data_IF_328253840744
#
_entry.id   IF_328253840744
#
_cell.length_a   1.000
_cell.length_b   1.000
_cell.length_c   1.000
_cell.angle_alpha   90.00
_cell.angle_beta   90.00
_cell.angle_gamma   90.00
#
_symmetry.space_group_name_H-M   'P 1'
#
loop_
_entity.id
_entity.type
_entity.pdbx_description
1 polymer ?
#
# COMPACT_ATOMS: atom_id res chain seq x y z
N UNK A 1 3.81 10.85 -18.43
CA UNK A 1 2.63 12.00 -18.36
C UNK A 1 1.98 11.36 -16.91
N UNK A 2 1.66 11.82 -15.86
CA UNK A 2 0.40 11.98 -14.67
C UNK A 2 -0.64 11.54 -15.33
N UNK A 3 -1.63 10.99 -14.53
CA UNK A 3 -2.54 10.72 -14.81
C UNK A 3 -3.91 11.81 -15.08
N UNK A 4 -4.53 12.46 -15.67
CA UNK A 4 -5.32 12.72 -16.00
C UNK A 4 -6.75 12.86 -15.10
N UNK A 5 -6.93 14.20 -14.36
CA UNK A 5 -8.24 13.98 -13.45
C UNK A 5 -9.27 15.20 -13.62
N UNK A 6 -9.50 14.68 -15.20
CA UNK A 6 -10.80 15.74 -15.56
C UNK A 6 -12.06 14.86 -15.08
N UNK A 7 -12.95 16.19 -14.21
CA UNK A 7 -14.11 15.72 -14.87
C UNK A 7 -15.23 16.04 -16.08
N UNK A 8 -15.94 14.95 -16.09
CA UNK A 8 -16.77 14.69 -17.86
C UNK A 8 -17.88 14.53 -16.98
N UNK A 9 -18.77 14.82 -17.59
CA UNK A 9 -20.15 14.80 -17.61
C UNK A 9 -20.74 13.34 -17.79
N UNK A 10 -19.96 12.60 -18.74
CA UNK A 10 -20.01 11.11 -18.97
C UNK A 10 -19.77 10.35 -17.38
N UNK A 11 -19.38 10.74 -16.36
CA UNK A 11 -19.29 10.26 -15.10
C UNK A 11 -20.91 10.53 -14.48
N UNK A 12 -21.87 11.40 -14.71
CA UNK A 12 -22.75 10.95 -14.17
C UNK A 12 -24.25 10.64 -14.52
N UNK A 13 -23.86 9.68 -15.51
CA UNK A 13 -24.32 8.35 -16.21
C UNK A 13 -24.70 7.67 -14.92
N UNK A 14 -25.81 7.14 -15.20
CA UNK A 14 -26.46 6.13 -13.78
C UNK A 14 -26.34 4.76 -13.63
N UNK A 15 -25.45 4.44 -14.99
CA UNK A 15 -24.34 3.14 -14.26
C UNK A 15 -23.45 3.84 -13.50
N UNK A 16 -23.03 4.65 -13.00
CA UNK A 16 -22.21 4.90 -11.38
C UNK A 16 -23.15 5.76 -10.61
N UNK A 17 -24.42 5.57 -10.41
CA UNK A 17 -24.73 6.07 -9.30
C UNK A 17 -24.62 5.14 -8.12
N UNK A 18 -24.69 4.15 -8.06
CA UNK A 18 -24.23 3.00 -6.95
C UNK A 18 -22.84 3.38 -6.24
N UNK A 19 -22.27 4.08 -7.17
CA UNK A 19 -20.55 4.39 -6.85
C UNK A 19 -20.70 5.70 -6.34
N UNK A 20 -21.58 6.84 -6.99
CA UNK A 20 -21.60 7.81 -6.59
C UNK A 20 -22.14 7.69 -4.93
N UNK A 21 -23.40 7.35 -4.90
CA UNK A 21 -24.13 7.47 -3.47
C UNK A 21 -23.26 6.74 -2.38
N UNK A 22 -22.48 5.17 -3.04
CA UNK A 22 -21.39 4.96 -1.89
C UNK A 22 -19.68 5.96 -1.35
N UNK A 23 -20.12 6.77 -2.39
CA UNK A 23 -19.11 8.19 -2.16
C UNK A 23 -19.68 8.89 -1.22
N UNK A 24 -21.21 9.22 -1.31
CA UNK A 24 -21.88 10.76 -0.76
C UNK A 24 -21.85 9.87 0.82
N UNK A 25 -22.30 8.61 1.05
CA UNK A 25 -22.06 8.02 2.35
C UNK A 25 -21.31 8.12 2.83
N UNK A 26 -19.94 7.67 2.11
CA UNK A 26 -18.57 7.51 3.30
C UNK A 26 -18.37 9.17 3.50
N UNK A 27 -18.51 10.31 2.36
CA UNK A 27 -18.14 11.60 2.78
C UNK A 27 -19.10 12.02 4.05
N UNK A 28 -19.93 11.57 4.21
CA UNK A 28 -21.33 11.88 5.69
C UNK A 28 -20.46 11.53 6.79
N UNK A 29 -20.21 10.02 6.59
CA UNK A 29 -19.65 9.16 7.85
C UNK A 29 -18.45 9.84 8.31
N UNK A 30 -17.67 10.28 7.60
CA UNK A 30 -16.08 10.54 7.76
C UNK A 30 -16.70 11.81 8.35
N UNK A 31 -17.72 12.58 8.58
CA UNK A 31 -17.63 13.90 9.15
C UNK A 31 -17.80 13.87 10.89
N UNK A 32 -18.32 12.53 10.85
CA UNK A 32 -18.27 12.17 12.71
C UNK A 32 -16.79 12.73 13.13
N UNK A 33 -16.76 12.19 14.55
CA UNK A 33 -15.00 12.49 15.15
C UNK A 33 -14.73 10.95 14.81
N UNK A 34 -13.29 11.31 15.20
CA UNK A 34 -12.52 10.29 14.68
C UNK A 34 -13.16 8.88 15.16
N UNK A 35 -12.81 9.21 16.62
CA UNK A 35 -13.11 7.64 17.92
C UNK A 35 -14.16 6.84 17.47
N UNK A 36 -15.18 7.64 16.93
CA UNK A 36 -16.40 6.68 17.00
C UNK A 36 -15.92 5.82 15.23
N UNK A 37 -15.34 6.41 14.08
CA UNK A 37 -15.34 6.25 13.14
C UNK A 37 -14.27 5.21 13.26
N UNK A 38 -13.47 4.75 14.41
CA UNK A 38 -12.62 4.19 14.90
C UNK A 38 -13.53 2.78 15.25
N UNK A 39 -14.16 3.09 15.97
CA UNK A 39 -15.14 2.55 16.59
C UNK A 39 -16.04 1.31 15.63
N UNK A 40 -16.15 2.14 14.60
CA UNK A 40 -17.32 1.63 13.82
C UNK A 40 -16.83 0.79 12.81
N UNK A 41 -15.78 0.54 12.52
CA UNK A 41 -14.70 0.62 11.41
C UNK A 41 -14.03 -1.04 12.17
N UNK A 42 -13.88 -0.88 13.23
CA UNK A 42 -13.38 -1.97 14.16
C UNK A 42 -14.67 -3.11 14.18
N UNK A 43 -15.79 -2.29 14.80
CA UNK A 43 -17.25 -3.46 14.69
C UNK A 43 -17.61 -4.23 13.55
N UNK A 44 -17.36 -3.06 12.13
CA UNK A 44 -17.96 -3.67 11.02
C UNK A 44 -16.87 -4.78 10.52
N UNK A 45 -15.74 -4.42 10.58
CA UNK A 45 -14.46 -5.09 10.37
C UNK A 45 -14.88 -6.98 10.99
N UNK A 46 -14.76 -6.65 11.89
CA UNK A 46 -14.59 -7.88 13.16
C UNK A 46 -16.34 -8.68 12.50
N UNK A 47 -17.25 -7.84 12.19
CA UNK A 47 -18.45 -8.74 11.52
C UNK A 47 -18.41 -8.72 10.23
N UNK A 48 -17.58 -8.32 9.91
CA UNK A 48 -17.44 -8.73 7.57
C UNK A 48 -17.47 -10.16 7.93
N UNK A 49 -16.47 -11.05 8.77
CA UNK A 49 -16.32 -12.16 8.65
C UNK A 49 -17.74 -13.02 7.97
N UNK A 50 -18.53 -12.90 8.46
CA UNK A 50 -20.06 -13.62 8.30
C UNK A 50 -20.52 -13.36 6.68
N UNK A 51 -20.49 -12.10 6.41
CA UNK A 51 -20.29 -12.18 5.20
C UNK A 51 -19.70 -12.16 3.92
N UNK A 52 -18.38 -12.16 4.58
CA UNK A 52 -17.05 -12.52 3.41
C UNK A 52 -16.21 -13.58 3.29
N UNK A 53 -16.47 -14.70 3.73
CA UNK A 53 -15.93 -15.68 3.83
C UNK A 53 -14.90 -16.47 2.90
N UNK A 54 -15.06 -15.94 1.83
CA UNK A 54 -14.00 -15.94 0.98
C UNK A 54 -12.22 -15.00 1.03
N UNK A 55 -12.88 -14.07 1.52
CA UNK A 55 -11.75 -13.31 1.87
C UNK A 55 -11.15 -13.54 3.33
N UNK A 56 -12.04 -13.59 4.03
CA UNK A 56 -11.41 -14.48 5.60
C UNK A 56 -10.73 -16.17 4.87
N UNK A 57 -10.77 -16.77 4.50
CA UNK A 57 -10.22 -17.91 4.16
C UNK A 57 -8.61 -17.59 3.59
N UNK A 58 -8.80 -16.45 2.45
CA UNK A 58 -7.25 -15.74 1.81
C UNK A 58 -6.57 -15.30 3.14
N UNK A 59 -7.17 -14.57 3.71
CA UNK A 59 -6.01 -14.09 4.70
C UNK A 59 -5.68 -15.10 5.96
N UNK A 60 -6.51 -16.00 6.43
CA UNK A 60 -5.86 -17.26 6.87
C UNK A 60 -5.08 -17.71 6.29
N UNK A 61 -5.40 -17.91 5.41
CA UNK A 61 -4.35 -19.57 4.63
C UNK A 61 -2.71 -18.33 4.34
N UNK A 62 -3.08 -17.42 4.01
CA UNK A 62 -1.84 -16.24 3.83
C UNK A 62 -1.11 -16.50 5.16
N UNK A 63 -1.62 -15.66 6.49
CA UNK A 63 -1.06 -15.91 7.81
C UNK A 63 -0.75 -17.52 7.74
N UNK A 64 -1.24 -18.68 8.23
CA UNK A 64 -0.89 -19.85 8.21
C UNK A 64 0.66 -20.42 7.39
N UNK A 65 0.71 -19.55 6.22
CA UNK A 65 1.61 -19.96 4.85
C UNK A 65 2.90 -18.97 5.52
N UNK A 66 2.57 -18.11 6.01
CA UNK A 66 3.86 -17.16 6.46
C UNK A 66 4.11 -17.41 8.08
N UNK A 67 3.32 -17.66 8.43
CA UNK A 67 3.91 -18.19 10.25
C UNK A 67 3.57 -19.65 10.80
N UNK A 68 3.73 -20.72 9.88
CA UNK A 68 3.56 -22.24 10.32
C UNK A 68 3.62 -22.59 11.59
N UNK A 69 4.83 -21.85 12.38
CA UNK A 69 5.38 -21.47 14.18
C UNK A 69 4.10 -21.30 14.84
N UNK A 70 2.96 -20.58 14.29
CA UNK A 70 1.64 -20.13 14.80
C UNK A 70 0.92 -21.02 15.27
N UNK A 71 0.39 -20.99 16.41
CA UNK A 71 -1.17 -22.31 16.23
C UNK A 71 -2.16 -21.57 16.33
N UNK A 72 -3.43 -22.75 15.87
CA UNK A 72 -4.44 -22.36 15.32
C UNK A 72 -5.52 -21.10 16.07
N UNK A 73 -5.14 -21.15 17.36
CA UNK A 73 -5.53 -19.79 18.01
C UNK A 73 -4.95 -18.53 17.80
N UNK A 74 -3.77 -18.39 17.37
CA UNK A 74 -2.79 -17.40 17.04
C UNK A 74 -3.15 -16.81 15.68
N UNK A 75 -3.35 -17.76 14.46
CA UNK A 75 -3.55 -17.35 13.66
C UNK A 75 -5.11 -17.00 13.42
N UNK A 76 -6.47 -17.38 14.21
CA UNK A 76 -7.41 -16.83 14.24
C UNK A 76 -7.84 -15.42 14.43
N UNK A 77 -7.00 -15.47 16.05
CA UNK A 77 -6.84 -14.15 16.88
C UNK A 77 -6.49 -13.04 15.37
N UNK A 78 -5.59 -13.57 14.92
CA UNK A 78 -4.25 -12.57 13.77
C UNK A 78 -5.66 -12.21 12.72
N UNK A 79 -6.45 -12.98 12.18
CA UNK A 79 -7.47 -13.08 11.24
C UNK A 79 -8.22 -11.70 11.63
N UNK A 80 -9.08 -11.92 13.47
CA UNK A 80 -9.93 -10.88 13.80
C UNK A 80 -9.29 -9.49 13.57
N UNK A 81 -7.72 -9.59 14.23
CA UNK A 81 -7.70 -7.86 14.17
C UNK A 81 -7.12 -7.19 12.55
N UNK A 82 -6.82 -8.44 11.37
CA UNK A 82 -6.53 -8.05 9.94
C UNK A 82 -8.00 -7.31 9.93
N UNK A 83 -9.31 -8.37 10.17
CA UNK A 83 -10.77 -7.67 9.52
C UNK A 83 -11.01 -6.69 10.52
N UNK A 84 -10.85 -6.00 11.80
CA UNK A 84 -10.44 -4.96 12.52
C UNK A 84 -9.73 -4.10 11.76
N UNK A 85 -8.92 -4.09 11.27
CA UNK A 85 -7.74 -3.30 10.69
C UNK A 85 -8.68 -2.86 9.28
N UNK A 86 -8.83 -3.65 8.50
CA UNK A 86 -9.56 -3.65 7.03
C UNK A 86 -10.74 -3.02 7.16
N UNK A 87 -11.75 -2.62 8.30
CA UNK A 87 -13.07 -1.67 8.41
C UNK A 87 -12.84 -0.74 8.64
N UNK A 88 -11.74 -0.63 9.94
CA UNK A 88 -11.25 1.20 10.04
C UNK A 88 -10.64 1.52 8.82
N UNK A 89 -10.02 0.78 7.94
CA UNK A 89 -9.13 1.04 6.80
C UNK A 89 -10.21 1.92 5.50
N UNK A 90 -11.67 1.19 5.63
CA UNK A 90 -12.63 2.12 4.87
C UNK A 90 -13.04 4.00 5.13
N UNK A 91 -13.07 3.70 6.73
CA UNK A 91 -13.37 5.06 6.99
C UNK A 91 -11.61 6.04 6.91
N UNK A 92 -10.73 5.23 7.06
CA UNK A 92 -9.49 6.53 6.90
C UNK A 92 -9.21 6.39 4.69
N UNK A 93 -10.10 5.76 4.18
CA UNK A 93 -10.02 5.93 2.79
C UNK A 93 -10.68 7.11 2.70
N UNK A 94 -11.72 7.54 3.59
CA UNK A 94 -12.64 8.95 3.09
C UNK A 94 -12.02 9.86 3.78
N UNK A 95 -11.30 9.53 5.30
CA UNK A 95 -10.86 10.67 5.73
C UNK A 95 -9.37 11.17 4.88
N UNK A 96 -8.41 10.32 4.25
CA UNK A 96 -7.90 11.00 3.62
C UNK A 96 -8.14 11.30 2.09
N UNK A 97 -9.09 11.57 1.41
CA UNK A 97 -10.04 11.85 0.21
C UNK A 97 -10.51 13.26 0.74
N UNK A 98 -10.98 13.50 1.88
CA UNK A 98 -12.39 14.53 2.03
C UNK A 98 -11.88 15.63 3.34
N UNK A 99 -11.01 15.37 4.13
CA UNK A 99 -10.71 15.87 5.39
C UNK A 99 -8.97 16.81 4.77
N UNK A 100 -9.23 18.44 5.37
CA UNK A 100 -8.83 19.28 5.62
C UNK A 100 -7.67 18.85 6.10
N UNK A 101 -6.24 19.75 5.05
CA UNK A 101 -4.85 19.24 6.08
C UNK A 101 -4.69 19.56 7.53
N UNK A 102 -5.43 20.31 7.66
CA UNK A 102 -5.73 20.63 9.01
C UNK A 102 -6.11 19.78 10.18
N UNK A 103 -6.73 19.12 10.05
CA UNK A 103 -7.67 17.67 10.26
C UNK A 103 -6.23 16.45 10.47
N UNK A 104 -5.94 16.26 9.34
CA UNK A 104 -4.69 15.14 9.12
C UNK A 104 -3.68 15.38 9.47
N UNK A 105 -3.03 16.73 9.65
CA UNK A 105 -2.06 17.01 10.21
C UNK A 105 -1.91 16.56 12.18
N UNK A 106 -2.98 16.68 12.71
CA UNK A 106 -3.22 15.98 14.17
C UNK A 106 -2.77 14.47 14.30
N UNK A 107 -2.91 14.14 13.19
CA UNK A 107 -3.29 12.21 13.53
C UNK A 107 -2.12 11.67 13.50
N UNK A 108 -0.49 12.50 12.97
CA UNK A 108 0.41 11.44 12.82
C UNK A 108 1.75 12.37 13.47
N UNK A 109 2.63 11.46 13.85
CA UNK A 109 3.63 11.94 13.27
C UNK A 109 5.10 11.42 12.54
N UNK A 110 6.00 12.34 12.08
CA UNK A 110 6.90 11.43 11.28
C UNK A 110 8.34 10.85 11.96
N UNK A 111 8.60 9.56 11.57
CA UNK A 111 10.52 9.65 11.98
C UNK A 111 11.19 8.93 10.99
N UNK A 112 11.96 9.39 10.84
CA UNK A 112 13.32 9.29 10.15
C UNK A 112 13.43 9.85 8.78
N UNK A 113 12.61 11.33 9.56
CA UNK A 113 12.64 12.07 8.68
C UNK A 113 13.89 12.67 7.34
N UNK A 114 15.29 12.38 8.50
CA UNK A 114 16.02 12.74 8.39
C UNK A 114 17.00 11.81 6.58
N UNK A 115 16.51 10.59 6.93
CA UNK A 115 16.79 9.12 5.75
C UNK A 115 16.49 10.24 4.13
N UNK A 116 15.33 10.66 4.87
CA UNK A 116 14.89 11.07 3.16
C UNK A 116 15.56 12.12 2.63
N UNK A 117 15.82 13.33 3.50
CA UNK A 117 16.82 14.58 3.51
C UNK A 117 18.00 14.50 2.65
N UNK A 118 18.82 13.26 3.89
CA UNK A 118 19.78 12.33 3.22
C UNK A 118 20.00 11.63 1.65
N UNK A 119 18.58 10.93 1.42
CA UNK A 119 18.76 10.27 0.17
C UNK A 119 19.14 11.09 -0.90
N UNK A 120 17.73 12.58 -0.61
CA UNK A 120 17.84 13.82 -2.00
C UNK A 120 18.44 14.71 -2.05
N UNK A 121 19.32 14.67 -0.90
CA UNK A 121 20.89 15.60 -0.73
C UNK A 121 21.70 14.98 -1.77
N UNK A 122 21.56 13.76 -1.97
CA UNK A 122 22.65 13.20 -3.45
C UNK A 122 21.79 13.84 -4.33
N UNK A 123 21.41 14.49 -4.30
CA UNK A 123 20.82 15.21 -6.44
C UNK A 123 20.38 14.09 -7.11
N UNK A 124 19.58 12.74 -6.50
CA UNK A 124 19.25 11.38 -7.33
C UNK A 124 17.90 11.81 -6.90
N UNK A 125 16.84 11.37 -7.46
CA UNK A 125 15.52 10.88 -7.07
C UNK A 125 15.51 9.78 -6.41
N UNK A 126 14.39 9.58 -5.32
CA UNK A 126 14.29 8.73 -4.26
C UNK A 126 13.06 7.56 -4.77
N UNK A 127 13.29 6.55 -4.30
CA UNK A 127 12.87 5.34 -4.37
C UNK A 127 12.43 5.01 -3.25
N UNK A 128 11.12 5.15 -3.09
CA UNK A 128 10.16 4.70 -1.58
C UNK A 128 9.44 3.48 -1.90
N UNK A 129 10.33 2.70 -0.97
CA UNK A 129 9.47 1.02 -0.79
C UNK A 129 8.31 1.07 0.03
N UNK A 130 6.82 1.36 -0.78
CA UNK A 130 6.03 1.21 0.74
C UNK A 130 5.39 -0.53 0.77
N UNK A 131 4.73 -0.83 1.74
CA UNK A 131 4.05 -2.06 2.01
C UNK A 131 2.75 -1.54 1.89
N UNK A 132 1.76 -2.66 1.74
CA UNK A 132 0.12 -2.41 1.44
C UNK A 132 -0.28 -2.74 2.08
N UNK A 133 -0.40 -1.76 3.46
CA UNK A 133 -0.90 -1.74 4.99
C UNK A 133 -2.41 -1.26 4.44
N UNK A 134 -3.46 -1.19 5.60
CA UNK A 134 -5.02 -1.52 5.22
C UNK A 134 -5.08 0.13 4.96
N UNK A 135 -4.54 1.39 5.85
CA UNK A 135 -4.16 2.30 5.97
C UNK A 135 -3.68 2.83 4.53
N UNK A 136 -3.55 2.18 3.51
CA UNK A 136 -2.56 2.77 2.46
C UNK A 136 -3.04 4.52 1.81
N UNK A 137 -4.77 4.61 1.33
CA UNK A 137 -4.84 6.05 1.21
C UNK A 137 -4.77 7.18 2.08
N UNK A 138 -4.63 6.90 3.72
CA UNK A 138 -4.27 7.52 4.14
C UNK A 138 -2.92 7.91 4.33
N UNK A 139 -1.66 6.67 4.00
CA UNK A 139 -0.43 6.97 4.29
C UNK A 139 -0.02 7.75 3.11
N UNK A 140 -0.71 7.59 1.52
CA UNK A 140 -0.33 8.09 0.77
C UNK A 140 -0.39 10.12 0.78
N UNK A 141 -1.67 10.00 1.32
CA UNK A 141 -2.26 11.05 2.22
C UNK A 141 -0.92 12.01 2.91
N UNK A 142 -0.94 11.54 4.19
CA UNK A 142 0.18 11.79 4.81
C UNK A 142 1.23 11.71 4.56
N UNK A 143 1.94 11.14 3.62
CA UNK A 143 3.65 11.21 2.93
C UNK A 143 3.65 12.61 2.00
N UNK A 144 2.56 12.49 1.66
CA UNK A 144 2.08 13.92 0.22
C UNK A 144 2.09 15.68 1.36
N UNK A 145 1.64 15.61 2.68
CA UNK A 145 2.04 16.35 3.08
C UNK A 145 3.01 16.72 4.07
N UNK A 146 4.24 15.50 3.74
CA UNK A 146 5.55 15.71 4.56
C UNK A 146 6.80 16.24 3.63
N UNK A 147 6.19 15.80 2.53
CA UNK A 147 7.23 15.96 1.23
C UNK A 147 7.11 15.50 -0.36
N UNK A 148 7.34 15.88 -1.03
CA UNK A 148 7.34 15.53 -2.73
C UNK A 148 6.95 14.11 -3.39
N UNK A 149 6.48 13.56 -3.12
CA UNK A 149 6.08 12.05 -3.71
C UNK A 149 5.17 11.70 -4.74
N UNK A 150 5.82 11.42 -6.29
CA UNK A 150 4.39 10.53 -6.71
C UNK A 150 4.89 9.15 -6.83
N UNK A 151 2.96 8.78 -6.92
CA UNK A 151 2.83 7.25 -6.47
C UNK A 151 2.67 6.77 -7.61
N UNK A 152 3.00 5.08 -8.06
CA UNK A 152 3.12 4.50 -9.03
C UNK A 152 1.77 3.79 -8.80
N UNK A 153 0.85 3.97 -9.82
CA UNK A 153 -0.59 3.48 -9.64
C UNK A 153 -1.15 2.20 -10.54
N UNK A 154 -2.34 1.49 -10.63
CA UNK A 154 -3.01 1.11 -12.15
C UNK A 154 -4.25 1.84 -11.89
N UNK A 155 -4.95 2.78 -13.07
CA UNK A 155 -6.05 3.10 -13.30
C UNK A 155 -7.25 2.51 -12.91
N UNK A 156 -8.55 2.71 -11.93
CA UNK A 156 -9.12 1.70 -11.50
C UNK A 156 -10.50 1.36 -12.33
N UNK A 157 -10.70 0.26 -12.82
CA UNK A 157 -11.93 -0.27 -13.42
C UNK A 157 -13.06 1.09 -13.87
N UNK A 158 -13.58 1.40 -12.67
CA UNK A 158 -14.84 1.85 -12.79
C UNK A 158 -14.15 3.45 -12.63
N UNK A 159 -15.01 4.38 -13.63
CA UNK A 159 -14.13 5.58 -14.13
C UNK A 159 -14.45 6.67 -12.86
N UNK A 160 -15.64 6.28 -12.27
CA UNK A 160 -16.17 7.79 -11.36
C UNK A 160 -15.71 7.20 -10.05
N UNK A 161 -15.03 6.33 -9.59
CA UNK A 161 -13.89 5.84 -8.75
C UNK A 161 -12.65 6.20 -8.85
N UNK A 162 -12.04 6.12 -10.32
CA UNK A 162 -10.65 6.89 -10.71
C UNK A 162 -10.83 8.03 -10.37
N UNK A 163 -11.57 8.62 -10.67
CA UNK A 163 -12.03 10.15 -10.68
C UNK A 163 -11.80 10.70 -9.31
N UNK A 164 -12.71 10.26 -8.48
CA UNK A 164 -12.49 10.63 -6.87
C UNK A 164 -11.43 9.98 -6.10
N UNK A 165 -10.70 8.88 -6.66
CA UNK A 165 -9.73 8.23 -6.05
C UNK A 165 -8.56 9.03 -6.12
N UNK A 166 -8.13 9.00 -7.38
CA UNK A 166 -6.80 10.09 -8.16
C UNK A 166 -6.86 11.99 -7.60
N UNK A 167 -8.27 12.16 -7.68
CA UNK A 167 -8.62 13.48 -6.59
C UNK A 167 -8.25 13.71 -5.68
N UNK A 168 -8.44 12.80 -4.69
CA UNK A 168 -7.55 12.54 -3.36
C UNK A 168 -6.91 12.81 -2.96
N UNK A 169 -5.88 11.63 -3.63
CA UNK A 169 -4.34 11.55 -3.98
C UNK A 169 -3.67 12.51 -4.44
N UNK A 170 -4.02 13.53 -5.29
CA UNK A 170 -3.53 14.74 -5.91
C UNK A 170 -3.75 15.99 -4.68
N UNK A 171 -4.57 15.62 -4.10
CA UNK A 171 -4.75 17.23 -2.73
C UNK A 171 -3.29 16.97 -1.98
N UNK A 172 -2.37 15.91 -1.98
CA UNK A 172 -0.60 16.07 -1.38
C UNK A 172 0.03 15.38 -2.48
N UNK A 173 -0.21 14.32 -3.13
CA UNK A 173 0.78 13.90 -3.77
C UNK A 173 0.87 15.00 -4.93
N UNK A 174 2.54 14.99 -5.38
CA UNK A 174 2.80 15.64 -7.16
C UNK A 174 2.08 15.15 -8.18
N UNK A 175 1.73 13.64 -7.97
CA UNK A 175 1.33 13.15 -9.54
C UNK A 175 1.22 11.44 -9.15
N UNK A 176 0.16 10.95 -9.90
CA UNK A 176 -0.22 9.56 -10.19
C UNK A 176 0.66 8.64 -11.58
N UNK A 177 1.47 8.17 -11.54
CA UNK A 177 2.27 7.25 -12.53
C UNK A 177 1.67 6.09 -13.11
N UNK A 178 1.17 6.24 -14.48
CA UNK A 178 0.39 4.10 -14.20
C UNK A 178 2.04 3.39 -14.35
N UNK A 179 1.49 2.64 -13.54
CA UNK A 179 2.67 1.09 -13.32
C UNK A 179 2.89 0.72 -15.05
N UNK A 180 2.80 1.29 -16.19
CA UNK A 180 2.47 0.54 -17.37
C UNK A 180 4.61 1.35 -17.81
N UNK A 181 4.26 2.40 -17.36
CA UNK A 181 4.53 3.66 -17.81
C UNK A 181 6.59 3.74 -17.24
N UNK A 182 7.30 2.90 -17.48
CA UNK A 182 8.34 2.46 -16.57
C UNK A 182 9.32 3.92 -16.90
N UNK A 183 8.90 4.11 -18.56
CA UNK A 183 10.27 4.93 -18.97
C UNK A 183 10.02 6.17 -18.21
N UNK A 184 8.74 6.96 -18.14
CA UNK A 184 8.67 8.37 -16.99
C UNK A 184 8.84 8.06 -15.83
N UNK A 185 8.71 6.72 -15.00
CA UNK A 185 9.32 6.34 -13.40
C UNK A 185 10.83 7.22 -13.80
N UNK A 186 11.44 6.00 -14.64
CA UNK A 186 12.53 6.22 -14.43
C UNK A 186 13.16 7.91 -14.61
N UNK A 187 12.83 8.74 -16.00
CA UNK A 187 12.81 10.28 -15.93
C UNK A 187 12.36 10.68 -15.10
N UNK A 188 11.58 10.81 -14.26
CA UNK A 188 10.77 11.63 -12.57
C UNK A 188 12.37 11.45 -12.02
N UNK A 189 12.32 10.14 -11.57
CA UNK A 189 13.74 9.83 -10.41
C UNK A 189 14.95 10.26 -11.13
N UNK A 190 15.26 10.37 -12.48
CA UNK A 190 16.81 11.15 -13.31
C UNK A 190 15.98 12.88 -12.88
N UNK A 191 15.33 13.43 -12.99
CA UNK A 191 14.99 14.55 -12.59
C UNK A 191 14.66 14.84 -10.87
N UNK A 192 15.42 14.26 -10.43
CA UNK A 192 15.78 14.09 -8.69
C UNK A 192 14.11 14.06 -7.80
N UNK A 193 13.07 13.52 -8.40
CA UNK A 193 11.65 13.30 -7.55
C UNK A 193 11.60 11.65 -7.17
N UNK A 194 10.99 11.95 -5.81
CA UNK A 194 10.76 11.03 -5.67
C UNK A 194 9.86 9.86 -5.87
N UNK A 195 9.59 8.72 -6.24
CA UNK A 195 8.29 7.51 -6.49
C UNK A 195 8.27 6.89 -5.14
N UNK A 196 6.96 6.65 -4.89
CA UNK A 196 6.38 5.52 -4.01
C UNK A 196 6.01 4.32 -5.39
N UNK A 197 6.64 3.07 -4.43
CA UNK A 197 6.35 2.01 -5.16
C UNK A 197 6.24 0.84 -4.51
N UNK A 198 5.22 -0.05 -4.10
CA UNK A 198 4.79 -1.44 -3.94
C UNK A 198 5.12 -2.63 -4.00
N UNK A 199 5.90 -3.26 -3.70
CA UNK A 199 6.57 -4.70 -4.76
C UNK A 199 5.75 -5.78 -4.13
N UNK A 200 4.91 -5.70 -2.99
CA UNK A 200 4.34 -6.56 -1.93
C UNK A 200 3.07 -7.20 -2.37
N UNK A 201 2.82 -7.42 -3.71
CA UNK A 201 1.66 -7.89 -4.81
C UNK A 201 2.11 -8.82 -5.47
N UNK A 202 1.08 -10.24 -5.72
CA UNK A 202 1.28 -10.95 -7.12
C UNK A 202 1.22 -9.96 -8.47
N UNK A 203 2.68 -10.00 -9.10
CA UNK A 203 2.46 -9.65 -10.16
C UNK A 203 1.78 -10.18 -11.57
N UNK A 204 2.19 -11.44 -11.33
CA UNK A 204 2.22 -12.59 -12.23
C UNK A 204 3.17 -13.16 -12.44
N UNK A 205 3.70 -13.99 -14.02
CA UNK A 205 4.99 -14.27 -14.43
C UNK A 205 5.94 -13.26 -14.89
N UNK A 206 5.25 -11.75 -15.37
CA UNK A 206 5.44 -11.63 -16.71
C UNK A 206 6.20 -9.80 -15.54
N UNK A 207 7.82 -9.92 -15.66
CA UNK A 207 8.96 -9.07 -15.16
C UNK A 207 8.77 -9.76 -13.44
N UNK A 208 9.03 -11.17 -13.03
CA UNK A 208 8.92 -11.22 -11.78
C UNK A 208 9.76 -12.45 -11.76
N UNK A 209 10.66 -13.03 -10.32
CA UNK A 209 11.29 -13.78 -10.29
C UNK A 209 10.52 -14.88 -8.85
N UNK A 210 10.96 -15.88 -8.88
CA UNK A 210 10.27 -16.70 -7.87
C UNK A 210 11.54 -16.51 -6.55
N UNK A 211 11.58 -15.35 -5.52
CA UNK A 211 11.89 -15.42 -4.02
C UNK A 211 11.61 -15.82 -2.55
N UNK A 212 12.29 -15.79 -2.10
CA UNK A 212 11.33 -16.06 -0.48
C UNK A 212 10.61 -15.54 0.27
N UNK A 213 9.44 -15.63 0.26
CA UNK A 213 8.84 -13.77 1.51
C UNK A 213 8.11 -15.14 2.30
N UNK A 214 8.44 -14.70 3.42
CA UNK A 214 8.45 -15.61 4.70
C UNK A 214 9.05 -16.67 5.05
N UNK A 215 7.77 -17.70 5.25
CA UNK A 215 8.03 -19.01 5.11
C UNK A 215 7.62 -19.91 3.72
N UNK A 216 7.42 -18.73 2.65
CA UNK A 216 6.76 -19.29 1.08
C UNK A 216 8.36 -19.07 0.21
N UNK A 217 9.39 -20.25 0.02
CA UNK A 217 9.99 -20.09 -0.30
C UNK A 217 10.17 -19.28 -1.99
N UNK A 218 8.99 -19.79 -2.65
CA UNK A 218 8.65 -19.73 -3.99
C UNK A 218 7.40 -18.41 -4.32
N UNK A 219 7.71 -17.08 -4.04
CA UNK A 219 6.49 -16.14 -4.26
C UNK A 219 7.50 -15.45 -5.44
N UNK A 220 6.35 -14.93 -6.57
CA UNK A 220 6.31 -13.97 -7.84
C UNK A 220 6.25 -12.91 -7.13
N UNK A 221 7.85 -12.16 -6.71
CA UNK A 221 7.99 -10.98 -6.76
C UNK A 221 8.88 -10.11 -7.99
N UNK A 222 7.84 -9.05 -8.10
CA UNK A 222 8.41 -7.80 -8.61
C UNK A 222 9.91 -7.68 -9.00
N UNK A 223 10.65 -7.77 -10.38
CA UNK A 223 12.06 -6.91 -10.59
C UNK A 223 11.81 -5.40 -10.73
N UNK A 224 10.37 -4.47 -10.68
CA UNK A 224 10.18 -3.05 -10.74
C UNK A 224 11.22 -2.54 -9.96
N UNK A 225 11.11 -2.78 -9.04
CA UNK A 225 11.98 -1.52 -7.55
C UNK A 225 13.46 -1.89 -8.13
N UNK A 226 14.32 -3.04 -8.48
CA UNK A 226 15.69 -2.89 -8.40
C UNK A 226 16.05 -2.57 -10.22
N UNK A 227 15.05 -2.78 -11.12
CA UNK A 227 14.79 -2.29 -12.33
C UNK A 227 14.71 -0.59 -12.45
N UNK A 228 13.97 -0.03 -11.26
CA UNK A 228 13.89 1.68 -11.04
C UNK A 228 15.44 1.81 -10.30
N UNK A 229 15.87 1.01 -9.40
CA UNK A 229 17.17 1.78 -9.19
C UNK A 229 18.48 1.52 -9.74
N UNK A 230 18.59 0.58 -10.36
CA UNK A 230 19.24 0.54 -11.65
C UNK A 230 19.48 1.68 -12.71
N UNK A 231 18.11 1.64 -13.20
CA UNK A 231 17.96 2.14 -14.43
C UNK A 231 18.27 3.96 -14.30
N UNK A 232 18.03 4.16 -12.70
CA UNK A 232 17.82 5.78 -12.14
C UNK A 232 19.38 6.16 -11.54
N UNK A 233 19.58 4.91 -10.86
CA UNK A 233 20.69 5.24 -9.88
C UNK A 233 20.30 6.22 -8.07
N UNK A 234 18.92 5.60 -8.17
CA UNK A 234 18.54 6.52 -7.50
C UNK A 234 18.20 5.34 -5.65
N UNK A 235 18.68 6.33 -4.41
CA UNK A 235 18.86 5.64 -3.25
C UNK A 235 17.24 5.08 -3.17
N UNK A 236 17.40 3.47 -2.63
CA UNK A 236 15.60 3.26 -1.87
C UNK A 236 15.82 3.19 -0.89
N UNK A 237 14.52 3.42 -0.33
CA UNK A 237 14.46 3.33 1.41
C UNK A 237 12.91 3.02 1.16
N UNK A 238 12.69 2.63 2.52
CA UNK A 238 11.15 2.05 2.98
C UNK A 238 10.17 3.47 3.53
N UNK A 239 8.82 2.76 3.54
CA UNK A 239 7.60 3.78 4.44
C UNK A 239 6.90 3.14 4.76
N UNK A 240 6.19 3.21 5.85
CA UNK A 240 4.95 2.03 6.02
C UNK A 240 4.60 3.18 7.18
N UNK A 241 3.20 3.43 7.33
CA UNK A 241 2.18 4.04 8.26
C UNK A 241 1.71 3.20 9.04
N UNK A 242 2.08 3.26 10.14
CA UNK A 242 2.06 2.37 12.02
C UNK A 242 0.80 3.12 12.31
N UNK A 243 -0.83 2.37 12.37
CA UNK A 243 -1.82 2.52 13.09
C UNK A 243 -0.83 2.39 14.88
N UNK A 244 -1.02 3.29 15.21
CA UNK A 244 -0.40 3.19 16.93
C UNK A 244 -1.94 2.26 17.73
N UNK A 245 -1.13 1.90 18.77
CA UNK A 245 -1.95 0.61 19.37
C UNK A 245 -3.25 1.79 20.11
N UNK A 246 -2.94 2.84 20.39
CA UNK A 246 -4.70 3.40 20.69
C UNK A 246 -5.30 3.75 19.90
N UNK A 247 -5.45 3.42 18.67
CA UNK A 247 -6.32 3.22 17.35
C UNK A 247 -6.71 4.76 16.27
N UNK A 248 -5.75 5.60 17.31
CA UNK A 248 -6.45 7.19 17.38
C UNK A 248 -4.82 8.08 16.32
N UNK A 249 -3.85 7.62 16.24
CA UNK A 249 -2.68 8.44 15.90
C UNK A 249 -1.51 7.40 15.13
N UNK A 250 -1.35 7.88 14.05
CA UNK A 250 -0.25 7.32 13.62
C UNK A 250 1.03 7.39 13.43
N UNK A 251 1.93 6.80 13.14
CA UNK A 251 3.59 7.06 12.58
C UNK A 251 3.87 6.59 11.55
N UNK A 252 4.04 7.93 10.61
CA UNK A 252 4.43 7.55 9.24
C UNK A 252 6.27 7.64 9.63
N UNK A 253 6.63 6.35 9.31
CA UNK A 253 8.01 5.54 9.23
C UNK A 253 9.15 5.54 7.87
N UNK A 254 10.07 6.30 8.32
CA UNK A 254 10.96 6.25 6.84
C UNK A 254 11.85 5.20 7.16
N UNK A 255 12.10 4.62 6.52
CA UNK A 255 13.92 3.59 6.75
C UNK A 255 14.96 4.37 6.53
N UNK A 256 15.99 3.38 6.65
CA UNK A 256 17.31 3.74 5.79
C UNK A 256 17.46 3.95 4.75
N UNK A 257 18.29 3.90 4.09
CA UNK A 257 18.62 3.67 2.64
C UNK A 257 19.20 2.01 2.71
N UNK A 258 18.62 1.29 1.70
CA UNK A 258 18.69 -0.03 1.51
C UNK A 258 20.33 -0.02 1.03
N UNK A 259 21.43 0.00 1.66
CA UNK A 259 22.49 -0.38 1.30
C UNK A 259 23.13 -1.62 0.36
N UNK A 260 24.02 -1.52 -0.67
CA UNK A 260 24.19 -2.32 -1.73
C UNK A 260 22.93 -3.01 -2.69
N UNK A 261 22.26 -2.18 -2.67
CA UNK A 261 20.73 -2.57 -3.67
C UNK A 261 20.61 -1.26 -5.02
N UNK A 262 20.88 -1.70 -5.99
CA UNK A 262 20.13 -3.03 -6.34
C UNK A 262 21.62 -3.52 -6.96
N UNK A 263 21.66 -4.86 -7.20
CA UNK A 263 22.99 -5.93 -7.93
C UNK A 263 22.83 -6.27 -9.15
N UNK A 264 23.84 -7.11 -9.54
CA UNK A 264 23.65 -7.73 -10.92
C UNK A 264 22.65 -8.89 -10.54
N UNK A 265 22.71 -9.57 -9.98
CA UNK A 265 21.53 -10.65 -9.38
C UNK A 265 20.10 -10.54 -8.98
N UNK A 266 19.09 -10.65 -10.17
CA UNK A 266 17.96 -10.36 -10.06
C UNK A 266 17.17 -11.07 -9.17
N UNK A 267 17.68 -12.34 -8.22
CA UNK A 267 16.91 -13.03 -7.45
C UNK A 267 17.54 -12.60 -6.02
N UNK A 268 18.77 -12.58 -5.96
CA UNK A 268 19.27 -11.66 -4.85
C UNK A 268 18.50 -10.24 -4.57
N UNK A 269 18.53 -9.35 -5.13
CA UNK A 269 17.63 -8.17 -5.07
C UNK A 269 15.97 -8.52 -4.66
N UNK A 270 15.21 -9.43 -5.35
CA UNK A 270 14.12 -9.28 -5.19
C UNK A 270 13.64 -9.80 -3.47
N UNK A 271 15.42 -11.12 -3.17
CA UNK A 271 14.93 -11.60 -1.77
C UNK A 271 15.47 -10.56 -0.62
N UNK A 272 16.41 -9.87 -1.24
CA UNK A 272 16.26 -8.34 -0.42
C UNK A 272 15.62 -7.52 -0.15
N UNK A 273 14.45 -6.87 -0.89
CA UNK A 273 12.98 -6.76 -1.11
C UNK A 273 11.96 -7.09 -0.16
N UNK A 274 11.86 -8.68 -0.30
CA UNK A 274 10.91 -9.76 0.02
C UNK A 274 11.61 -9.52 1.66
N UNK A 275 12.84 -9.47 2.33
CA UNK A 275 13.22 -9.65 3.60
C UNK A 275 13.24 -7.62 4.52
N UNK A 276 13.54 -6.83 3.75
CA UNK A 276 12.89 -5.57 4.09
C UNK A 276 11.70 -5.61 4.18
N UNK A 277 10.49 -5.68 3.34
CA UNK A 277 8.99 -5.74 3.40
C UNK A 277 8.62 -6.82 4.73
N UNK A 278 9.36 -8.05 4.94
CA UNK A 278 8.94 -8.53 5.90
C UNK A 278 9.29 -7.81 7.13
N UNK A 279 10.19 -7.09 7.32
CA UNK A 279 10.57 -6.69 8.95
C UNK A 279 9.61 -5.31 8.72
N UNK A 280 9.33 -4.55 7.33
CA UNK A 280 8.48 -3.51 7.59
C UNK A 280 6.95 -4.30 8.26
N UNK A 281 6.30 -5.26 7.25
CA UNK A 281 5.26 -6.32 7.93
C UNK A 281 5.14 -6.19 9.02
N UNK A 282 5.86 -6.83 9.87
CA UNK A 282 6.14 -7.46 11.65
C UNK A 282 6.08 -6.24 12.29
N UNK A 283 6.33 -5.12 11.94
CA UNK A 283 5.85 -4.08 12.71
C UNK A 283 4.65 -3.70 13.31
N UNK A 284 3.48 -4.16 12.53
CA UNK A 284 2.04 -4.58 12.64
C UNK A 284 1.52 -5.44 11.82
N UNK A 285 1.62 -6.81 11.68
CA UNK A 285 1.14 -7.98 11.01
C UNK A 285 -0.23 -7.77 11.04
N UNK A 286 -1.42 -7.88 11.40
CA UNK A 286 -2.28 -6.98 11.93
C UNK A 286 -3.15 -6.24 10.63
N UNK A 287 -1.76 -5.00 10.17
CA UNK A 287 -2.25 -3.58 9.41
C UNK A 287 -1.99 -4.11 7.88
N UNK A 288 -1.81 -5.76 7.50
CA UNK A 288 -1.07 -5.95 6.41
C UNK A 288 -2.36 -6.07 5.61
N UNK A 289 -2.01 -5.72 4.29
CA UNK A 289 -3.41 -6.88 3.46
C UNK A 289 -2.96 -7.86 3.03
N UNK A 290 -3.46 -9.25 4.21
CA UNK A 290 -3.55 -10.39 3.86
C UNK A 290 -4.50 -10.37 3.20
N UNK A 291 -5.64 -10.12 2.81
CA UNK A 291 -6.49 -10.49 1.92
C UNK A 291 -6.49 -10.49 0.16
N UNK A 292 -5.09 -9.74 -0.17
CA UNK A 292 -4.67 -10.56 -1.50
C UNK A 292 -4.27 -11.75 -1.36
N UNK A 293 -4.49 -12.43 -2.97
CA UNK A 293 -3.94 -13.83 -3.03
C UNK A 293 -2.09 -13.36 -3.37
N UNK A 294 -1.21 -13.10 -2.35
CA UNK A 294 0.14 -12.89 -2.65
C UNK A 294 1.06 -14.29 -3.03
N UNK A 295 0.33 -15.21 -2.93
CA UNK A 295 0.70 -16.14 -3.60
C UNK A 295 -0.16 -17.13 -4.30
N UNK A 296 -0.55 -16.48 -5.40
CA UNK A 296 -1.48 -16.93 -6.83
C UNK A 296 -0.35 -17.69 -7.49
N UNK A 297 0.78 -17.11 -7.80
CA UNK A 297 1.33 -17.62 -9.23
C UNK A 297 2.45 -18.05 -8.45
N UNK A 298 2.53 -19.61 -9.02
CA UNK A 298 3.64 -20.44 -8.83
C UNK A 298 4.42 -20.72 -9.81
N UNK A 299 5.83 -21.30 -9.50
CA UNK A 299 6.30 -22.07 -10.68
C UNK A 299 5.51 -23.05 -11.38
N UNK A 300 5.94 -23.61 -12.88
CA UNK A 300 5.25 -24.36 -13.26
C UNK A 300 5.59 -25.85 -12.45
N UNK A 301 4.26 -26.36 -12.72
CA UNK A 301 4.54 -27.61 -12.36
C UNK A 301 3.80 -27.70 -10.63
N UNK A 302 4.04 -26.36 -9.67
CA UNK A 302 3.56 -26.07 -8.55
C UNK A 302 2.16 -26.17 -8.43
N UNK A 303 1.46 -26.75 -7.26
CA UNK A 303 0.16 -26.45 -7.15
C UNK A 303 -0.08 -25.56 -6.69
N UNK A 304 -1.86 -24.73 -6.45
CA UNK A 304 -1.79 -23.75 -6.13
C UNK A 304 -2.00 -23.52 -4.46
N UNK A 305 -1.59 -22.60 -3.90
CA UNK A 305 -1.47 -22.17 -2.43
C UNK A 305 -3.10 -22.18 -1.85
N UNK A 306 -3.61 -21.35 -2.67
CA UNK A 306 -5.47 -20.94 -2.58
C UNK A 306 -5.94 -22.15 -3.01
N UNK A 307 -7.03 -22.64 -2.08
CA UNK A 307 -7.93 -23.85 -2.29
C UNK A 307 -9.10 -23.05 -1.92
#
# INVERSE_FOLDING_TARGET
MYAKNLFSLKLLHPKYATTWLGIVILFLLVQLPYKWLVRLGAFLGVNSKYFIKRRVSIIKRNLELCFPNKNRKEIDDLVIENLRSLGIALFETGIAWFWSDKRIKKLFQVKGISNYQEAIAKNKGVIIVGVHFMSLELGGRIMGLCFPVNAMYRPHNNKAMEYIQTKGRCRSGKGMIDRKNLRFMVQELKSGKAIWFAPDQDFGRKGTVFAPFFSVKNTSTSKGTSTLAQLSHSPTLTVTLLRNRNGISYDLVLGKEIVNYPTSDTLHDAATINSVLEKEIMKAPEQYLWAHRRFKTRPDGEPSLYI
#
